data_IF_053124304674
#
_entry.id   IF_053124304674
#
_cell.length_a   1.000
_cell.length_b   1.000
_cell.length_c   1.000
_cell.angle_alpha   90.00
_cell.angle_beta   90.00
_cell.angle_gamma   90.00
#
_symmetry.space_group_name_H-M   'P 1'
#
loop_
_entity.id
_entity.type
_entity.pdbx_description
1 polymer ?
#
# COMPACT_ATOMS: atom_id res chain seq x y z
N UNK A 1 5.64 -6.69 0.83
CA UNK A 1 6.08 -7.76 -0.84
C UNK A 1 5.12 -6.94 -2.14
N UNK A 2 5.77 -6.30 -2.61
CA UNK A 2 4.89 -5.72 -3.59
C UNK A 2 5.22 -6.94 -5.09
N UNK A 3 3.98 -7.34 -5.38
CA UNK A 3 4.08 -8.37 -6.76
C UNK A 3 3.57 -7.18 -7.82
N UNK A 4 4.29 -7.98 -9.11
CA UNK A 4 4.04 -7.21 -9.98
C UNK A 4 3.68 -8.26 -10.94
N UNK A 5 2.25 -8.52 -11.54
CA UNK A 5 1.60 -9.69 -12.39
C UNK A 5 2.10 -8.58 -13.77
N UNK A 6 2.35 -9.32 -14.92
CA UNK A 6 2.13 -9.09 -16.41
C UNK A 6 0.85 -10.19 -17.17
N UNK A 7 -0.20 -9.64 -17.06
CA UNK A 7 -1.17 -10.40 -17.58
C UNK A 7 -1.87 -10.95 -18.77
N UNK A 8 -1.05 -9.81 -20.12
CA UNK A 8 -1.37 -10.01 -20.95
C UNK A 8 -0.03 -10.31 -22.53
N UNK A 9 0.80 -11.57 -21.67
CA UNK A 9 2.22 -12.07 -22.49
C UNK A 9 1.22 -12.89 -23.43
N UNK A 10 1.54 -13.25 -24.40
CA UNK A 10 2.08 -14.92 -25.12
C UNK A 10 2.51 -15.73 -24.28
N UNK A 11 2.08 -16.79 -24.53
CA UNK A 11 2.63 -18.20 -23.97
C UNK A 11 4.21 -18.36 -24.26
N UNK A 12 4.55 -18.15 -25.49
CA UNK A 12 5.84 -18.55 -25.82
C UNK A 12 6.58 -16.60 -25.38
N UNK A 13 6.20 -15.85 -24.47
CA UNK A 13 7.16 -14.61 -24.06
C UNK A 13 6.86 -14.79 -22.64
N UNK A 14 5.92 -15.52 -21.87
CA UNK A 14 5.61 -15.36 -20.45
C UNK A 14 7.08 -16.36 -19.44
N UNK A 15 7.47 -15.92 -18.63
CA UNK A 15 8.25 -16.23 -17.65
C UNK A 15 8.20 -17.83 -17.39
N UNK A 16 9.16 -18.11 -17.19
CA UNK A 16 8.94 -19.74 -16.62
C UNK A 16 9.29 -19.28 -14.81
N UNK A 17 9.38 -18.31 -14.44
CA UNK A 17 10.04 -17.85 -13.19
C UNK A 17 8.65 -17.48 -12.82
N UNK A 18 8.58 -18.24 -11.51
CA UNK A 18 7.04 -17.75 -10.72
C UNK A 18 6.98 -16.26 -9.81
N UNK A 19 7.67 -16.22 -9.52
CA UNK A 19 7.90 -14.41 -9.28
C UNK A 19 9.33 -13.45 -9.24
N UNK A 20 9.62 -12.38 -10.07
CA UNK A 20 11.02 -11.29 -9.64
C UNK A 20 10.40 -10.75 -8.90
N UNK A 21 11.70 -11.24 -7.58
CA UNK A 21 11.70 -10.12 -6.27
C UNK A 21 12.57 -9.27 -6.11
N UNK A 22 12.49 -8.13 -6.43
CA UNK A 22 13.11 -6.67 -5.74
C UNK A 22 13.04 -6.86 -4.12
N UNK A 23 14.70 -6.85 -3.94
CA UNK A 23 15.04 -7.03 -2.21
C UNK A 23 16.10 -5.80 -2.06
N UNK A 24 15.51 -5.31 -1.16
CA UNK A 24 16.67 -4.22 -0.33
C UNK A 24 16.75 -4.38 0.86
N UNK A 25 18.29 -4.49 1.03
CA UNK A 25 19.04 -4.79 2.65
C UNK A 25 18.97 -4.00 2.91
N UNK A 26 18.56 -3.10 4.35
CA UNK A 26 18.63 -1.79 4.58
C UNK A 26 18.69 -2.58 6.63
N UNK A 27 19.28 -1.68 7.10
CA UNK A 27 19.56 -1.58 8.91
C UNK A 27 18.45 -1.01 9.53
N UNK A 28 17.24 -1.53 9.94
CA UNK A 28 15.98 -1.18 10.72
C UNK A 28 16.03 0.56 11.55
N UNK A 29 17.42 0.92 12.12
CA UNK A 29 17.45 2.57 12.18
C UNK A 29 17.29 3.63 11.22
N UNK A 30 17.58 3.34 10.35
CA UNK A 30 18.01 3.61 8.90
C UNK A 30 15.83 4.25 8.32
N UNK A 31 15.60 3.42 8.50
CA UNK A 31 13.45 3.03 8.11
C UNK A 31 12.99 3.85 8.90
N UNK A 32 13.68 3.76 10.26
CA UNK A 32 12.63 4.17 11.62
C UNK A 32 12.36 5.86 11.62
N UNK A 33 13.33 6.48 10.98
CA UNK A 33 13.18 8.24 10.71
C UNK A 33 12.24 7.92 9.53
N UNK A 34 10.91 8.16 9.65
CA UNK A 34 9.95 9.11 8.48
C UNK A 34 10.47 9.25 7.74
N UNK A 35 11.30 10.45 7.18
CA UNK A 35 11.98 11.11 6.27
C UNK A 35 12.64 10.23 5.33
N UNK A 36 13.70 9.00 5.98
CA UNK A 36 14.29 8.60 5.39
C UNK A 36 13.34 7.46 4.77
N UNK A 37 12.54 6.98 5.28
CA UNK A 37 11.68 5.60 4.59
C UNK A 37 10.32 6.89 3.98
N UNK A 38 10.15 7.74 3.78
CA UNK A 38 9.52 8.47 2.72
C UNK A 38 10.58 8.88 1.73
N UNK A 39 11.62 8.76 1.19
CA UNK A 39 12.56 8.95 0.48
C UNK A 39 12.99 7.79 -0.28
N UNK A 40 13.46 6.32 0.84
CA UNK A 40 12.73 5.66 0.09
C UNK A 40 11.72 4.85 -0.59
N UNK A 41 10.84 5.31 -0.36
CA UNK A 41 9.52 5.24 -0.45
C UNK A 41 9.25 6.09 -2.39
N UNK A 42 9.77 7.17 -2.02
CA UNK A 42 9.61 8.35 -3.52
C UNK A 42 10.23 6.87 -4.74
N UNK A 43 11.31 6.66 -4.63
CA UNK A 43 11.83 6.43 -5.89
C UNK A 43 11.13 5.45 -6.02
N UNK A 44 10.71 4.56 -5.44
CA UNK A 44 9.25 3.21 -5.87
C UNK A 44 8.49 3.86 -6.81
N UNK A 45 7.40 4.88 -6.02
CA UNK A 45 6.53 5.50 -6.48
C UNK A 45 6.64 6.19 -7.96
N UNK A 46 8.25 6.75 -7.47
CA UNK A 46 8.45 7.46 -8.76
C UNK A 46 8.52 6.58 -10.07
N UNK A 47 9.13 5.38 -9.93
CA UNK A 47 9.17 4.44 -10.81
C UNK A 47 7.70 4.00 -10.93
N UNK A 48 6.93 3.85 -10.27
CA UNK A 48 5.75 3.18 -10.29
C UNK A 48 4.63 4.13 -11.25
N UNK A 49 5.13 5.11 -10.79
CA UNK A 49 4.21 6.27 -11.47
C UNK A 49 4.28 6.38 -13.32
N UNK A 50 6.08 6.59 -13.16
CA UNK A 50 6.32 6.24 -14.70
C UNK A 50 6.19 5.09 -15.44
N UNK A 51 6.23 3.46 -15.07
CA UNK A 51 5.38 2.74 -15.37
C UNK A 51 3.51 2.83 -16.22
N UNK A 52 3.24 3.54 -15.25
CA UNK A 52 1.85 3.57 -15.64
C UNK A 52 1.53 4.69 -16.83
N UNK A 53 2.41 5.54 -16.56
CA UNK A 53 2.12 6.98 -17.19
C UNK A 53 2.68 6.55 -18.82
N UNK A 54 3.83 6.17 -18.95
CA UNK A 54 4.58 6.15 -20.18
C UNK A 54 4.84 4.33 -20.23
N UNK A 55 4.35 4.03 -21.52
CA UNK A 55 4.67 2.54 -22.77
C UNK A 55 6.37 2.22 -22.59
N UNK A 56 6.14 1.20 -21.82
CA UNK A 56 7.64 0.98 -22.23
C UNK A 56 7.75 -0.25 -23.79
N UNK A 57 8.36 0.03 -24.27
CA UNK A 57 8.79 -0.32 -25.69
C UNK A 57 9.39 -1.49 -25.26
N UNK A 58 9.91 -2.69 -25.53
CA UNK A 58 9.81 -3.98 -25.66
C UNK A 58 10.74 -4.44 -27.03
N UNK A 59 11.57 -4.60 -27.70
CA UNK A 59 12.25 -4.90 -28.94
C UNK A 59 12.03 -5.99 -28.75
N UNK A 60 12.02 -7.27 -28.13
CA UNK A 60 12.02 -8.54 -28.06
C UNK A 60 10.62 -8.86 -28.73
N UNK A 61 9.06 -8.11 -28.51
CA UNK A 61 8.18 -7.76 -28.93
C UNK A 61 7.78 -7.00 -30.06
N UNK A 62 8.42 -5.95 -30.54
CA UNK A 62 8.76 -5.19 -31.54
C UNK A 62 7.33 -3.73 -31.29
N UNK A 63 7.16 -4.30 -30.02
CA UNK A 63 6.07 -3.53 -29.77
C UNK A 63 5.96 -2.59 -27.97
N UNK A 64 5.22 -1.95 -27.95
CA UNK A 64 4.91 -1.19 -26.74
C UNK A 64 4.03 -1.70 -25.99
N UNK A 65 4.46 -1.43 -24.47
CA UNK A 65 3.36 -2.44 -23.41
C UNK A 65 2.81 -0.89 -22.59
N UNK A 66 1.57 -1.17 -22.14
CA UNK A 66 1.24 0.10 -20.86
C UNK A 66 1.29 -0.90 -19.62
N UNK A 67 1.44 -0.64 -18.42
CA UNK A 67 1.68 -1.12 -17.40
C UNK A 67 0.25 -0.39 -16.14
N UNK A 68 -0.14 -2.09 -15.69
CA UNK A 68 -0.71 -1.40 -14.76
C UNK A 68 -0.72 -2.20 -13.05
N UNK A 69 -0.79 -1.02 -12.30
CA UNK A 69 -0.74 -1.46 -10.64
C UNK A 69 -2.02 -2.60 -10.19
N UNK A 70 -1.78 -3.72 -9.87
CA UNK A 70 -3.07 -4.64 -9.63
C UNK A 70 -2.80 -4.49 -7.93
N UNK A 71 -1.97 -5.31 -7.32
CA UNK A 71 -1.81 -5.62 -5.47
C UNK A 71 -0.71 -5.35 -4.65
N UNK A 72 -0.69 -4.50 -4.01
CA UNK A 72 0.16 -4.30 -3.10
C UNK A 72 -0.46 -5.39 -1.74
N UNK A 73 0.50 -6.07 -1.28
CA UNK A 73 0.68 -7.21 -0.27
C UNK A 73 1.49 -7.14 0.76
N UNK A 74 1.31 -7.28 2.29
CA UNK A 74 1.91 -7.06 3.16
C UNK A 74 1.88 -8.39 3.76
N UNK A 75 2.32 -8.64 5.53
CA UNK A 75 1.75 -8.42 6.63
C UNK A 75 0.63 -7.53 7.20
N UNK A 76 0.15 -8.03 8.42
CA UNK A 76 -0.95 -6.82 8.97
C UNK A 76 0.08 -5.13 9.31
N UNK A 77 1.52 -5.81 9.91
CA UNK A 77 1.67 -4.61 10.28
C UNK A 77 2.14 -3.53 9.07
N UNK A 78 3.40 -4.21 7.85
CA UNK A 78 3.30 -4.00 6.96
C UNK A 78 2.86 -3.39 5.83
N UNK A 79 1.23 -3.85 5.98
CA UNK A 79 0.15 -3.33 5.57
C UNK A 79 -0.26 -1.93 6.04
N UNK A 80 -0.19 -1.74 6.98
CA UNK A 80 -1.00 -0.88 7.85
C UNK A 80 0.39 0.25 7.90
N UNK A 81 1.72 -0.12 8.15
CA UNK A 81 2.38 1.18 7.84
C UNK A 81 2.55 1.52 6.34
N UNK A 82 2.27 1.16 5.31
CA UNK A 82 1.97 1.33 3.95
C UNK A 82 0.71 2.32 4.04
N UNK A 83 0.00 1.90 4.71
CA UNK A 83 -1.67 2.63 4.55
C UNK A 83 -1.71 3.34 5.36
N UNK A 84 -0.67 4.07 6.59
CA UNK A 84 -0.55 5.41 7.14
C UNK A 84 -1.46 4.82 8.58
N UNK A 85 -2.19 3.67 8.89
CA UNK A 85 -2.52 2.89 9.94
C UNK A 85 -1.31 3.25 11.14
N UNK A 86 -1.83 3.05 12.36
CA UNK A 86 -1.20 2.96 13.90
C UNK A 86 -0.59 0.84 13.19
N UNK A 87 0.29 0.87 13.14
CA UNK A 87 1.39 -0.49 13.78
C UNK A 87 0.68 -1.47 14.92
N UNK A 88 -0.47 -1.36 15.34
CA UNK A 88 -0.78 -2.31 16.43
C UNK A 88 -1.52 -3.58 16.29
N UNK A 89 -1.63 -4.50 16.78
CA UNK A 89 -2.57 -5.85 16.85
C UNK A 89 -4.10 -5.19 18.14
N UNK A 90 -3.83 -4.51 19.42
CA UNK A 90 -4.41 -4.79 20.54
C UNK A 90 -4.87 -2.68 20.61
N UNK A 91 -4.69 -2.07 19.98
CA UNK A 91 -5.04 -0.70 20.94
C UNK A 91 -5.88 0.26 19.52
N UNK A 92 -7.06 0.84 19.89
CA UNK A 92 -7.40 1.59 18.00
C UNK A 92 -8.55 0.55 17.61
N UNK A 93 -8.84 0.85 16.39
CA UNK A 93 -9.42 0.15 15.31
C UNK A 93 -8.39 -0.87 14.66
N UNK A 94 -8.90 -2.46 14.87
CA UNK A 94 -7.70 -3.26 14.43
C UNK A 94 -7.66 -3.47 13.10
N UNK A 95 -9.05 -3.16 12.16
CA UNK A 95 -9.40 -3.40 10.71
C UNK A 95 -9.61 -2.10 9.61
N UNK A 96 -8.04 -2.43 9.27
CA UNK A 96 -7.82 -1.34 7.79
C UNK A 96 -9.10 -0.79 6.86
N UNK A 97 -9.87 -1.61 6.73
CA UNK A 97 -11.09 -1.75 6.03
C UNK A 97 -12.63 -1.40 6.62
N UNK A 98 -12.22 -1.31 7.80
CA UNK A 98 -13.80 -0.78 8.52
C UNK A 98 -13.81 -0.34 9.75
N UNK A 99 -14.80 0.49 9.74
CA UNK A 99 -14.38 0.95 11.42
C UNK A 99 -14.99 1.11 12.57
N UNK A 100 -14.33 -0.40 13.12
CA UNK A 100 -14.85 -1.27 14.05
C UNK A 100 -13.48 -0.99 15.02
N UNK A 101 -14.39 -0.90 16.10
CA UNK A 101 -13.81 -0.77 17.31
C UNK A 101 -13.03 -2.44 18.28
N UNK A 102 -12.22 -2.63 19.05
CA UNK A 102 -11.92 -3.97 19.45
C UNK A 102 -12.72 -4.85 20.38
N UNK A 103 -13.85 -3.86 20.90
CA UNK A 103 -15.38 -4.36 21.67
C UNK A 103 -16.15 -4.93 20.08
N UNK A 104 -16.18 -4.36 19.17
CA UNK A 104 -17.08 -5.16 17.91
C UNK A 104 -15.93 -6.18 17.42
N UNK A 105 -15.26 -6.76 17.81
CA UNK A 105 -14.23 -7.58 17.52
C UNK A 105 -15.15 -9.19 17.28
N UNK A 106 -16.30 -9.11 18.19
CA UNK A 106 -17.37 -10.52 17.88
C UNK A 106 -18.55 -10.53 17.10
N UNK A 107 -18.58 -9.64 16.91
CA UNK A 107 -20.00 -8.89 15.75
C UNK A 107 -19.54 -9.64 14.93
N UNK A 108 -20.94 -10.57 14.65
CA UNK A 108 -21.30 -11.26 12.79
C UNK A 108 -21.50 -10.22 12.16
N UNK A 109 -20.55 -9.69 11.16
CA UNK A 109 -20.62 -9.04 10.05
C UNK A 109 -21.16 -10.14 8.32
N UNK A 110 -22.24 -9.23 7.73
CA UNK A 110 -22.93 -10.15 6.98
C UNK A 110 -22.42 -9.47 5.42
N UNK A 111 -22.25 -9.90 4.45
CA UNK A 111 -22.09 -8.99 3.29
C UNK A 111 -22.83 -8.13 2.79
N UNK A 112 -23.91 -8.17 3.85
CA UNK A 112 -25.05 -6.85 3.38
C UNK A 112 -25.12 -5.86 4.21
N UNK A 113 -24.53 -6.13 5.76
CA UNK A 113 -24.55 -5.53 6.92
C UNK A 113 -22.95 -4.33 6.93
N UNK A 114 -22.74 -4.34 5.93
CA UNK A 114 -21.15 -3.78 5.67
C UNK A 114 -20.91 -2.27 5.17
N UNK A 115 -20.12 -1.49 6.17
CA UNK A 115 -19.84 0.03 5.72
C UNK A 115 -18.10 -0.84 6.09
N UNK A 116 -18.03 -0.49 4.31
CA UNK A 116 -16.38 -0.72 4.29
C UNK A 116 -15.59 0.87 4.49
N UNK A 117 -14.67 0.84 5.11
CA UNK A 117 -13.92 2.32 4.73
C UNK A 117 -13.43 2.87 3.57
N UNK A 118 -14.37 3.68 3.09
CA UNK A 118 -13.94 4.25 1.95
C UNK A 118 -12.59 5.16 1.48
N UNK A 119 -12.41 4.97 0.52
CA UNK A 119 -11.09 5.99 0.07
C UNK A 119 -11.04 7.37 0.95
N UNK A 120 -12.26 8.13 0.38
CA UNK A 120 -12.58 9.89 1.02
C UNK A 120 -12.72 9.69 2.44
N UNK A 121 -13.80 8.49 2.84
CA UNK A 121 -13.06 8.20 4.99
C UNK A 121 -11.76 8.34 5.39
N UNK A 122 -10.64 7.40 4.65
CA UNK A 122 -9.75 7.16 4.78
C UNK A 122 -8.76 9.23 4.56
N UNK A 123 -9.04 9.60 3.54
CA UNK A 123 -8.60 11.10 2.94
C UNK A 123 -9.07 11.88 4.34
N UNK A 124 -10.16 12.03 4.22
CA UNK A 124 -10.33 12.96 5.82
C UNK A 124 -9.44 12.54 6.80
N UNK A 125 -9.51 11.24 7.06
CA UNK A 125 -9.04 10.90 8.52
C UNK A 125 -7.60 11.26 8.44
N UNK A 126 -7.03 11.15 7.53
CA UNK A 126 -5.13 11.62 7.26
C UNK A 126 -5.46 13.60 7.54
N UNK A 127 -6.46 13.98 6.70
CA UNK A 127 -6.74 15.47 6.63
C UNK A 127 -6.58 15.64 7.99
N UNK A 128 -6.80 15.33 8.92
CA UNK A 128 -7.26 15.65 10.45
C UNK A 128 -5.93 15.36 11.21
N UNK A 129 -5.37 14.78 10.90
CA UNK A 129 -4.21 14.21 11.49
C UNK A 129 -3.22 14.93 10.85
N UNK A 130 -3.01 15.39 9.89
CA UNK A 130 -2.07 16.33 9.92
C UNK A 130 -2.15 17.46 10.03
N UNK A 131 -3.27 17.86 10.60
CA UNK A 131 -3.90 19.29 11.35
C UNK A 131 -3.59 19.84 12.80
N UNK A 132 -3.40 18.12 13.05
CA UNK A 132 -3.13 18.22 14.76
C UNK A 132 -1.38 18.06 15.13
N UNK A 133 -0.68 18.18 14.44
CA UNK A 133 0.59 17.92 14.26
C UNK A 133 0.91 16.77 14.83
N UNK A 134 0.72 15.93 13.73
CA UNK A 134 1.73 14.79 13.89
C UNK A 134 2.38 12.97 15.06
N UNK A 135 1.72 13.40 15.94
CA UNK A 135 1.54 12.84 17.21
C UNK A 135 -0.22 12.38 17.73
N UNK A 136 -0.79 12.56 16.83
CA UNK A 136 -2.17 12.08 17.54
C UNK A 136 -2.99 11.30 16.35
N UNK A 137 -3.57 9.94 17.09
CA UNK A 137 -4.24 9.28 16.30
C UNK A 137 -5.60 9.34 16.36
N UNK A 138 -6.11 9.41 15.12
CA UNK A 138 -7.40 9.09 15.06
C UNK A 138 -8.41 8.11 14.15
N UNK A 139 -8.76 7.38 14.84
CA UNK A 139 -9.63 6.25 14.46
C UNK A 139 -8.48 4.94 13.78
N UNK A 140 -7.45 4.69 14.19
CA UNK A 140 -6.28 3.72 13.28
C UNK A 140 -5.43 4.85 12.70
N UNK A 141 -6.08 5.86 12.20
CA UNK A 141 -4.64 7.01 11.25
C UNK A 141 -3.69 7.42 12.27
N UNK A 142 -3.11 7.43 11.04
CA UNK A 142 -1.37 8.59 12.31
C UNK A 142 -0.81 8.77 11.10
N UNK A 143 -1.24 8.67 9.91
CA UNK A 143 0.17 9.56 8.83
C UNK A 143 -0.89 9.16 7.24
N UNK A 144 -0.03 10.38 6.43
CA UNK A 144 -0.42 9.40 5.10
C UNK A 144 0.26 8.25 4.77
N UNK A 145 -0.48 7.59 3.46
CA UNK A 145 0.68 6.61 3.38
C UNK A 145 1.43 6.72 2.42
N UNK A 146 2.82 6.04 2.63
CA UNK A 146 3.81 6.74 1.53
C UNK A 146 3.77 5.95 0.36
N UNK A 147 2.62 5.93 0.03
CA UNK A 147 2.68 4.97 -1.46
C UNK A 147 1.46 6.45 -2.13
N UNK A 148 1.18 7.37 -0.92
CA UNK A 148 -0.33 8.05 -1.72
C UNK A 148 0.58 9.54 -2.44
N UNK A 149 -0.07 9.66 -3.91
CA UNK A 149 0.12 11.15 -4.46
C UNK A 149 -0.24 12.00 -3.55
#
# INVERSE_FOLDING_TARGET
MIYFQLEDLSNNVKSKLKSIDLLAICHPAHLSAKSNREKFFDSIVEDLNALQTNELYIPALGGRLNFAFSIVAGDHLASNDIGGFQKSFSNGQFCRHRHINYDQRFIYLSEISHVQRTKDQHDNLVQQVLRLNNNDVIDDVIDKSPLSE
#
